data_IF_874525487615
#
_entry.id   IF_874525487615
#
_cell.length_a   1.000
_cell.length_b   1.000
_cell.length_c   1.000
_cell.angle_alpha   90.00
_cell.angle_beta   90.00
_cell.angle_gamma   90.00
#
_symmetry.space_group_name_H-M   'P 1'
#
loop_
_entity.id
_entity.type
_entity.pdbx_description
1 polymer ?
#
# COMPACT_ATOMS: atom_id res chain seq x y z
N UNK A 1 -8.01 7.48 5.58
CA UNK A 1 -8.29 8.07 5.07
C UNK A 1 -6.70 7.92 3.99
N UNK A 2 -6.88 8.01 2.26
CA UNK A 2 -5.28 8.16 1.92
C UNK A 2 -3.90 9.03 2.56
N UNK A 3 -3.22 8.18 2.41
CA UNK A 3 -1.50 8.96 2.61
C UNK A 3 -0.88 8.80 1.42
N UNK A 4 -0.12 9.76 1.39
CA UNK A 4 1.22 10.51 0.48
C UNK A 4 1.84 9.93 0.90
N UNK A 5 3.02 9.30 0.29
CA UNK A 5 4.01 9.03 0.50
C UNK A 5 5.17 9.26 -0.72
N UNK A 6 6.43 10.21 -0.25
CA UNK A 6 7.23 10.89 -0.93
C UNK A 6 8.88 9.78 -0.59
N UNK A 7 9.66 9.87 -1.44
CA UNK A 7 11.00 9.84 -1.28
C UNK A 7 11.72 10.87 -0.81
N UNK A 8 12.81 10.81 -0.26
CA UNK A 8 14.17 11.41 -0.06
C UNK A 8 14.25 12.52 -0.96
N UNK A 9 13.63 12.75 -2.10
CA UNK A 9 13.75 13.87 -3.03
C UNK A 9 12.62 14.38 -3.32
N UNK A 10 11.64 14.03 -2.55
CA UNK A 10 10.60 14.63 -3.10
C UNK A 10 9.68 14.01 -3.74
N UNK A 11 9.99 12.96 -4.46
CA UNK A 11 8.94 12.20 -5.52
C UNK A 11 7.93 11.12 -4.89
N UNK A 12 7.18 11.82 -5.59
CA UNK A 12 5.77 11.11 -4.79
C UNK A 12 6.18 9.63 -5.59
N UNK A 13 5.88 8.48 -4.91
CA UNK A 13 5.92 7.52 -4.90
C UNK A 13 4.39 6.87 -4.77
N UNK A 14 3.80 6.94 -4.35
CA UNK A 14 2.78 6.60 -3.95
C UNK A 14 1.62 7.15 -2.98
N UNK A 15 0.16 6.34 -3.15
CA UNK A 15 -0.64 6.62 -2.26
C UNK A 15 -1.52 5.71 -1.49
N UNK A 16 -1.77 5.29 -0.36
CA UNK A 16 -1.80 4.47 0.73
C UNK A 16 -3.22 4.21 0.69
N UNK A 17 -4.29 3.21 0.60
CA UNK A 17 -5.61 3.63 1.44
C UNK A 17 -5.36 3.82 2.60
N UNK A 18 -4.93 3.36 3.17
CA UNK A 18 -4.72 3.08 4.51
C UNK A 18 -3.43 3.27 5.58
N UNK A 19 -2.50 3.88 6.22
CA UNK A 19 -1.85 3.81 6.83
C UNK A 19 -2.03 3.36 8.57
N UNK A 20 -1.06 2.29 9.32
CA UNK A 20 -1.69 2.51 10.54
C UNK A 20 -0.76 2.46 11.50
N UNK A 21 0.58 2.82 11.28
CA UNK A 21 2.11 3.42 11.67
C UNK A 21 2.65 3.46 10.63
N UNK A 22 4.03 4.44 11.10
CA UNK A 22 4.97 4.64 10.12
C UNK A 22 5.81 3.37 9.56
N UNK A 23 5.45 2.42 9.79
CA UNK A 23 6.19 1.21 9.18
C UNK A 23 5.28 0.19 8.14
N UNK A 24 3.98 0.45 8.54
CA UNK A 24 2.48 -0.76 8.04
C UNK A 24 1.39 0.31 6.93
N UNK A 25 1.41 -0.14 5.90
CA UNK A 25 0.63 0.04 4.92
C UNK A 25 -0.66 -0.82 4.59
N UNK A 26 -1.89 -0.40 4.84
CA UNK A 26 -2.93 -1.33 4.24
C UNK A 26 -3.40 -0.71 2.84
N UNK A 27 -3.51 -1.77 1.72
CA UNK A 27 -3.93 -1.28 0.99
C UNK A 27 -5.57 -2.04 0.62
N UNK A 28 -6.42 -1.17 0.06
CA UNK A 28 -8.17 -2.21 0.35
C UNK A 28 -8.39 -2.35 -1.42
N UNK A 29 -7.97 -3.86 -1.96
CA UNK A 29 -8.36 -3.97 -3.59
C UNK A 29 -9.77 -4.28 -3.70
N UNK A 30 -10.51 -3.67 -4.19
CA UNK A 30 -11.64 -3.89 -4.47
C UNK A 30 -11.89 -4.81 -5.94
N UNK A 31 -12.66 -5.68 -6.22
CA UNK A 31 -12.46 -6.78 -6.83
C UNK A 31 -12.61 -6.29 -8.78
N UNK A 32 -13.06 -5.31 -8.67
CA UNK A 32 -12.54 -4.48 -9.94
C UNK A 32 -11.52 -3.04 -10.11
N UNK A 33 -10.73 -3.51 -10.64
CA UNK A 33 -9.89 -2.09 -10.70
C UNK A 33 -9.50 -2.23 -12.23
N UNK A 34 -9.24 -3.27 -12.66
CA UNK A 34 -8.95 -3.46 -13.99
C UNK A 34 -9.21 -2.72 -15.41
N UNK A 35 -9.08 -1.94 -15.94
CA UNK A 35 -10.27 -0.92 -16.60
C UNK A 35 -10.06 0.50 -16.02
N UNK A 36 -10.73 0.74 -15.06
CA UNK A 36 -11.08 2.19 -14.28
C UNK A 36 -10.26 3.10 -13.98
N UNK A 37 -8.90 2.48 -14.19
CA UNK A 37 -8.02 3.74 -13.58
C UNK A 37 -6.54 3.27 -14.56
N UNK A 38 -7.11 2.61 -16.07
CA UNK A 38 -6.08 2.98 -16.89
C UNK A 38 -5.97 4.59 -17.34
N UNK A 39 -4.20 5.00 -17.08
CA UNK A 39 -4.57 6.36 -17.66
C UNK A 39 -4.64 6.34 -19.64
N UNK A 40 -4.42 7.42 -19.91
CA UNK A 40 -4.75 7.71 -21.58
C UNK A 40 -3.53 6.80 -22.06
N UNK A 41 -4.16 5.42 -22.77
CA UNK A 41 -3.03 5.01 -23.99
C UNK A 41 -2.52 3.91 -22.94
N UNK A 42 -3.10 3.88 -21.88
CA UNK A 42 -2.44 2.81 -20.87
C UNK A 42 -2.78 0.81 -21.16
N UNK A 43 -2.36 0.47 -21.30
CA UNK A 43 -2.89 -1.16 -21.27
C UNK A 43 -2.81 -1.86 -20.14
N UNK A 44 -3.79 -2.56 -19.76
CA UNK A 44 -4.02 -3.63 -18.49
C UNK A 44 -2.64 -3.59 -17.90
N UNK A 45 -1.81 -4.48 -18.74
CA UNK A 45 -0.48 -4.80 -18.57
C UNK A 45 0.21 -3.51 -17.72
N UNK A 46 0.83 -2.39 -18.06
CA UNK A 46 0.66 -1.44 -17.80
C UNK A 46 0.70 -1.07 -17.09
N UNK A 47 -0.68 -1.21 -16.55
CA UNK A 47 -1.17 -0.92 -15.34
C UNK A 47 -0.85 -1.44 -14.31
N UNK A 48 -0.65 -2.63 -14.50
CA UNK A 48 -0.33 -3.79 -13.33
C UNK A 48 1.17 -4.11 -12.86
N UNK A 49 2.26 -3.29 -14.73
CA UNK A 49 3.33 -3.19 -13.89
C UNK A 49 3.53 -1.65 -13.68
N UNK A 50 2.72 -1.04 -13.51
CA UNK A 50 3.34 0.41 -12.71
C UNK A 50 2.91 0.27 -11.41
N UNK A 51 1.40 -0.73 -10.67
CA UNK A 51 1.59 -0.97 -9.30
C UNK A 51 1.89 -1.71 -8.93
N UNK A 52 2.95 -2.75 -9.42
CA UNK A 52 3.96 -3.63 -9.06
C UNK A 52 4.97 -3.10 -8.82
N UNK A 53 5.45 -1.58 -9.28
CA UNK A 53 6.46 -0.96 -9.20
C UNK A 53 6.41 0.33 -8.23
N UNK A 54 5.36 0.63 -8.26
CA UNK A 54 4.85 0.97 -6.94
C UNK A 54 5.10 0.62 -5.55
N UNK A 55 4.37 -0.38 -5.47
CA UNK A 55 4.77 -1.38 -4.18
C UNK A 55 5.86 -1.88 -4.10
N UNK A 56 7.05 -2.57 -5.04
CA UNK A 56 8.29 -2.23 -5.15
C UNK A 56 9.09 -1.66 -4.27
N UNK A 57 8.92 -0.04 -4.89
CA UNK A 57 9.74 1.42 -4.63
C UNK A 57 9.12 1.30 -2.59
N UNK A 58 8.13 1.07 -2.67
CA UNK A 58 7.74 1.11 -1.20
C UNK A 58 8.12 -0.21 -0.32
N UNK A 59 8.77 -0.90 -0.70
CA UNK A 59 8.84 -1.88 0.45
C UNK A 59 10.58 -1.31 0.00
N UNK A 60 11.03 -0.95 -1.10
CA UNK A 60 12.68 -0.41 -1.02
C UNK A 60 13.00 0.79 -0.17
N UNK A 61 11.59 1.76 0.73
CA UNK A 61 11.94 2.69 1.07
C UNK A 61 11.35 1.69 2.58
N UNK A 62 10.97 0.51 3.18
CA UNK A 62 11.26 0.03 3.79
C UNK A 62 9.68 -0.51 4.52
N UNK A 63 8.72 0.06 3.64
CA UNK A 63 7.29 0.13 3.87
C UNK A 63 6.94 -1.34 3.98
N UNK A 64 6.41 -2.33 5.15
CA UNK A 64 5.64 -3.48 4.67
C UNK A 64 4.29 -2.83 4.18
N UNK A 65 3.23 -3.73 3.45
CA UNK A 65 2.01 -3.48 2.53
C UNK A 65 1.44 -4.82 2.83
N UNK A 66 -0.02 -4.95 3.65
CA UNK A 66 -0.71 -5.82 3.67
C UNK A 66 -2.18 -5.49 2.95
N UNK A 67 -2.41 -6.31 1.84
CA UNK A 67 -3.42 -6.38 0.95
C UNK A 67 -4.69 -6.97 1.88
N UNK A 68 -5.88 -6.09 1.35
CA UNK A 68 -7.22 -7.27 1.89
C UNK A 68 -8.42 -6.72 0.53
N UNK A 69 -9.15 -7.66 0.53
CA UNK A 69 -10.44 -7.46 -0.47
C UNK A 69 -11.51 -7.70 0.29
N UNK A 70 -12.73 -7.57 -0.38
CA UNK A 70 -14.30 -7.72 0.15
C UNK A 70 -14.82 -8.93 0.76
N UNK A 71 -13.48 -9.88 0.59
CA UNK A 71 -14.15 -11.37 0.93
C UNK A 71 -13.08 -11.61 2.32
N UNK A 72 -12.55 -10.61 2.34
CA UNK A 72 -11.67 -10.66 4.05
C UNK A 72 -12.38 -10.05 4.77
N UNK A 73 -13.36 -8.93 4.70
CA UNK A 73 -14.27 -8.20 5.57
C UNK A 73 -15.40 -9.48 6.11
N UNK A 74 -15.78 -10.29 5.72
CA UNK A 74 -16.33 -11.40 6.10
C UNK A 74 -15.92 -12.28 6.84
N UNK A 75 -14.48 -12.47 7.23
CA UNK A 75 -13.70 -12.90 8.31
C UNK A 75 -13.08 -11.72 9.19
N UNK A 76 -14.02 -10.73 9.77
CA UNK A 76 -13.35 -9.74 10.25
C UNK A 76 -12.04 -9.99 11.39
N UNK A 77 -12.34 -10.92 12.39
CA UNK A 77 -10.93 -11.66 13.29
C UNK A 77 -10.00 -11.64 12.80
N UNK A 78 -10.08 -12.78 11.53
CA UNK A 78 -8.79 -13.18 10.78
C UNK A 78 -7.91 -12.43 9.91
N UNK A 79 -8.56 -10.97 9.66
CA UNK A 79 -8.28 -9.97 8.97
C UNK A 79 -7.25 -9.20 10.21
N UNK A 80 -8.21 -8.61 11.09
CA UNK A 80 -7.83 -8.23 12.16
C UNK A 80 -5.86 -8.96 12.67
N UNK A 81 -6.48 -10.06 13.04
CA UNK A 81 -5.21 -10.51 13.37
C UNK A 81 -4.03 -10.43 12.07
N UNK A 82 -4.07 -10.75 11.09
CA UNK A 82 -3.01 -9.97 10.19
C UNK A 82 -2.60 -8.79 9.90
N UNK A 83 -3.56 -8.05 10.52
CA UNK A 83 -2.94 -6.64 10.54
C UNK A 83 -2.44 -6.54 12.12
N UNK A 84 -2.42 -6.93 13.31
CA UNK A 84 -1.75 -7.01 14.02
C UNK A 84 -0.71 -7.85 14.24
N UNK A 85 -0.55 -9.05 13.83
CA UNK A 85 1.14 -9.52 13.54
C UNK A 85 1.71 -8.95 12.16
N UNK A 86 1.35 -8.03 11.04
CA UNK A 86 2.17 -7.02 10.20
C UNK A 86 2.65 -5.80 10.86
N UNK A 87 1.79 -5.42 11.92
CA UNK A 87 1.96 -4.37 12.91
C UNK A 87 3.37 -4.30 13.69
N UNK A 88 3.61 -5.74 14.29
CA UNK A 88 4.55 -6.41 15.08
C UNK A 88 5.71 -6.39 14.22
N UNK A 89 5.80 -7.25 13.08
CA UNK A 89 6.95 -7.24 12.37
C UNK A 89 7.48 -5.97 12.05
N UNK A 90 6.37 -4.68 11.64
CA UNK A 90 6.94 -3.87 10.95
C UNK A 90 7.54 -2.92 12.14
N UNK A 91 7.14 -3.17 13.62
CA UNK A 91 7.55 -2.60 14.53
C UNK A 91 9.05 -2.77 14.95
N UNK A 92 9.16 -4.04 14.49
CA UNK A 92 10.74 -5.17 14.79
C UNK A 92 11.41 -4.78 13.70
N UNK A 93 10.62 -4.07 12.54
CA UNK A 93 11.73 -3.50 11.62
C UNK A 93 12.66 -2.71 10.63
N UNK A 94 13.31 -2.00 10.32
CA UNK A 94 14.08 -1.22 10.03
C UNK A 94 12.64 0.04 9.75
N UNK A 95 12.82 1.45 10.29
CA UNK A 95 11.71 1.99 10.16
C UNK A 95 12.32 2.35 8.56
N UNK A 96 10.60 2.73 7.59
CA UNK A 96 10.74 3.04 6.60
C UNK A 96 11.42 4.66 6.35
N UNK A 97 12.11 4.72 5.28
CA UNK A 97 12.57 6.11 4.80
C UNK A 97 11.42 7.20 4.01
N UNK A 98 12.07 7.81 4.21
CA UNK A 98 11.03 8.93 3.23
C UNK A 98 10.44 10.24 3.94
N UNK A 99 9.62 11.14 2.83
CA UNK A 99 8.10 11.75 3.99
C UNK A 99 6.99 11.11 3.68
N UNK A 100 5.67 10.93 4.68
CA UNK A 100 4.46 11.12 4.21
C UNK A 100 3.79 11.87 4.81
N UNK A 101 2.77 12.43 4.26
CA UNK A 101 1.43 13.67 4.45
C UNK A 101 0.43 12.56 4.54
N UNK A 102 -0.30 13.38 5.99
CA UNK A 102 -1.69 12.68 5.90
C UNK A 102 -1.99 13.63 4.98
N UNK A 103 -3.20 13.14 4.32
CA UNK A 103 -4.23 13.85 3.41
C UNK A 103 -5.31 14.19 4.23
#
# INVERSE_FOLDING_TARGET
>A
MQTEIYDAEHTLIGRADFMFDDGLIGEFDGQVKYGRYLRPGETIADAVLREKRREDALRELGWLVIRWMWADLNRPVHLARRILEALSRARSSRRPSGIWLPA
#
